data_IF_437641568479
#
_entry.id   IF_437641568479
#
_cell.length_a   1.000
_cell.length_b   1.000
_cell.length_c   1.000
_cell.angle_alpha   90.00
_cell.angle_beta   90.00
_cell.angle_gamma   90.00
#
_symmetry.space_group_name_H-M   'P 1'
#
loop_
_entity.id
_entity.type
_entity.pdbx_description
1 polymer ?
2 polymer ?
3 non-polymer ?
4 water ?
#
# COMPACT_ATOMS: atom_id res chain seq x y z
N UNK A 3 -11.67 -21.87 12.68
CA UNK A 3 -11.84 -21.73 11.24
C UNK A 3 -12.26 -20.31 10.76
N UNK A 4 -11.32 -19.67 10.09
CA UNK A 4 -11.51 -18.60 9.18
C UNK A 4 -12.20 -19.11 7.95
N UNK A 5 -13.08 -18.33 7.36
CA UNK A 5 -13.77 -18.73 6.15
C UNK A 5 -13.73 -17.72 5.02
N UNK A 6 -13.31 -18.15 3.85
CA UNK A 6 -13.26 -17.27 2.70
C UNK A 6 -14.31 -17.66 1.66
N UNK A 7 -15.30 -16.78 1.45
CA UNK A 7 -16.20 -16.92 0.33
C UNK A 7 -15.56 -16.29 -0.88
N UNK A 8 -15.65 -16.94 -2.03
CA UNK A 8 -15.08 -16.38 -3.24
C UNK A 8 -16.12 -16.19 -4.32
N UNK A 9 -15.82 -15.30 -5.24
CA UNK A 9 -16.60 -15.17 -6.45
C UNK A 9 -16.22 -16.32 -7.37
N UNK A 10 -17.00 -17.37 -7.35
CA UNK A 10 -16.73 -18.56 -8.10
C UNK A 10 -16.70 -18.29 -9.58
N UNK A 11 -17.53 -17.39 -10.03
CA UNK A 11 -17.51 -16.93 -11.41
C UNK A 11 -16.25 -16.25 -11.87
N UNK A 12 -15.56 -15.59 -10.97
CA UNK A 12 -14.31 -14.98 -11.28
C UNK A 12 -13.33 -15.09 -10.11
N UNK A 13 -12.65 -16.21 -9.98
CA UNK A 13 -11.92 -16.50 -8.75
C UNK A 13 -10.73 -15.55 -8.49
N UNK A 14 -10.61 -15.04 -7.27
CA UNK A 14 -9.46 -14.19 -6.89
C UNK A 14 -8.19 -15.04 -6.72
N UNK A 15 -7.43 -15.21 -7.80
CA UNK A 15 -6.34 -16.19 -7.80
C UNK A 15 -5.30 -15.85 -6.75
N UNK A 16 -5.01 -14.56 -6.58
CA UNK A 16 -4.07 -14.10 -5.58
C UNK A 16 -4.43 -14.60 -4.19
N UNK A 17 -5.69 -14.39 -3.82
CA UNK A 17 -6.20 -14.81 -2.51
C UNK A 17 -6.21 -16.33 -2.36
N UNK A 18 -6.54 -17.03 -3.45
CA UNK A 18 -6.58 -18.49 -3.41
C UNK A 18 -5.17 -19.05 -3.33
N UNK A 19 -4.21 -18.38 -3.97
CA UNK A 19 -2.80 -18.76 -3.84
C UNK A 19 -2.32 -18.56 -2.40
N UNK A 20 -2.75 -17.46 -1.77
CA UNK A 20 -2.38 -17.21 -0.38
C UNK A 20 -2.97 -18.28 0.55
N UNK A 21 -4.25 -18.59 0.36
CA UNK A 21 -4.88 -19.66 1.11
C UNK A 21 -4.07 -20.95 0.96
N UNK A 22 -3.73 -21.31 -0.28
CA UNK A 22 -2.97 -22.52 -0.53
C UNK A 22 -1.65 -22.53 0.27
N UNK A 23 -1.07 -21.36 0.48
CA UNK A 23 0.22 -21.29 1.17
C UNK A 23 0.12 -21.16 2.68
N UNK A 24 -1.06 -20.87 3.22
CA UNK A 24 -1.17 -20.74 4.67
C UNK A 24 -2.06 -21.81 5.29
N UNK A 25 -2.60 -22.70 4.48
CA UNK A 25 -3.69 -23.57 4.94
C UNK A 25 -3.21 -24.65 5.91
N UNK A 26 -1.92 -24.95 5.92
CA UNK A 26 -1.38 -25.87 6.91
C UNK A 26 -1.05 -25.15 8.21
N UNK A 27 -1.05 -23.82 8.16
CA UNK A 27 -0.66 -23.01 9.31
C UNK A 27 -1.86 -22.50 10.10
N UNK A 28 -2.95 -22.26 9.40
CA UNK A 28 -4.17 -21.75 10.01
C UNK A 28 -5.31 -22.51 9.36
N UNK A 29 -6.37 -22.81 10.09
CA UNK A 29 -7.45 -23.57 9.48
C UNK A 29 -8.36 -22.60 8.74
N UNK A 30 -8.58 -22.89 7.46
CA UNK A 30 -9.34 -22.05 6.57
C UNK A 30 -10.28 -22.87 5.74
N UNK A 31 -11.50 -22.40 5.59
CA UNK A 31 -12.44 -23.01 4.66
C UNK A 31 -12.66 -22.08 3.48
N UNK A 32 -12.78 -22.62 2.29
CA UNK A 32 -13.13 -21.81 1.15
C UNK A 32 -14.50 -22.21 0.61
N UNK A 33 -15.40 -21.25 0.49
CA UNK A 33 -16.74 -21.51 0.00
C UNK A 33 -17.09 -20.91 -1.34
N UNK A 34 -17.93 -21.61 -2.07
CA UNK A 34 -18.42 -21.13 -3.32
C UNK A 34 -19.30 -19.92 -3.08
N UNK A 35 -19.35 -19.01 -4.01
CA UNK A 35 -20.18 -17.83 -3.85
C UNK A 35 -20.13 -16.92 -5.05
N UNK A 36 -20.57 -15.71 -4.89
CA UNK A 36 -20.58 -14.75 -5.96
C UNK A 36 -19.81 -13.48 -5.65
N UNK A 37 -19.19 -13.42 -4.48
CA UNK A 37 -18.32 -12.31 -4.13
C UNK A 37 -17.24 -12.78 -3.17
N UNK A 38 -16.23 -11.94 -2.98
CA UNK A 38 -15.13 -12.26 -2.08
C UNK A 38 -15.36 -11.68 -0.72
N UNK A 39 -15.41 -12.55 0.27
CA UNK A 39 -15.55 -12.16 1.65
C UNK A 39 -14.70 -13.05 2.54
N UNK A 40 -13.73 -12.47 3.22
CA UNK A 40 -13.04 -13.20 4.26
C UNK A 40 -13.77 -12.95 5.57
N UNK A 41 -14.35 -13.99 6.14
CA UNK A 41 -15.08 -13.90 7.42
C UNK A 41 -14.13 -14.18 8.57
N UNK A 42 -13.71 -13.13 9.25
CA UNK A 42 -12.71 -13.30 10.29
C UNK A 42 -13.39 -13.67 11.61
N UNK A 43 -14.35 -12.88 12.02
CA UNK A 43 -15.06 -13.04 13.29
C UNK A 43 -16.40 -12.37 13.12
N UNK A 44 -17.25 -12.38 14.11
CA UNK A 44 -18.64 -12.02 13.89
C UNK A 44 -18.82 -10.62 13.33
N UNK A 45 -18.11 -9.64 13.86
CA UNK A 45 -18.23 -8.28 13.39
C UNK A 45 -17.10 -7.86 12.45
N UNK A 46 -16.32 -8.81 11.96
CA UNK A 46 -15.10 -8.52 11.20
C UNK A 46 -15.01 -9.26 9.86
N UNK A 47 -15.15 -8.52 8.76
CA UNK A 47 -14.91 -9.06 7.42
C UNK A 47 -14.03 -8.18 6.54
N UNK A 48 -13.39 -8.80 5.55
CA UNK A 48 -12.62 -8.09 4.55
C UNK A 48 -13.10 -8.51 3.18
N UNK A 49 -13.33 -7.53 2.31
CA UNK A 49 -13.92 -7.81 1.00
C UNK A 49 -13.04 -7.36 -0.16
N UNK A 50 -12.01 -6.58 0.12
CA UNK A 50 -11.10 -6.19 -0.96
C UNK A 50 -9.91 -7.15 -0.96
N UNK A 51 -9.44 -7.48 -2.16
CA UNK A 51 -8.45 -8.53 -2.33
C UNK A 51 -7.15 -8.24 -1.57
N UNK A 52 -6.63 -7.02 -1.65
CA UNK A 52 -5.37 -6.75 -0.95
C UNK A 52 -5.47 -6.86 0.57
N UNK A 53 -6.62 -6.51 1.14
CA UNK A 53 -6.83 -6.67 2.60
C UNK A 53 -6.92 -8.15 2.97
N UNK A 54 -7.56 -8.92 2.11
CA UNK A 54 -7.66 -10.35 2.33
C UNK A 54 -6.26 -10.97 2.35
N UNK A 55 -5.43 -10.60 1.37
CA UNK A 55 -4.03 -11.05 1.33
C UNK A 55 -3.26 -10.68 2.60
N UNK A 56 -3.34 -9.40 2.99
CA UNK A 56 -2.62 -8.90 4.16
C UNK A 56 -3.03 -9.64 5.41
N UNK A 57 -4.35 -9.83 5.60
CA UNK A 57 -4.80 -10.52 6.81
C UNK A 57 -4.27 -11.96 6.87
N UNK A 58 -4.35 -12.68 5.76
CA UNK A 58 -3.85 -14.06 5.71
C UNK A 58 -2.34 -14.10 6.02
N UNK A 59 -1.60 -13.15 5.45
CA UNK A 59 -0.16 -13.12 5.68
C UNK A 59 0.15 -12.79 7.13
N UNK A 60 -0.69 -11.95 7.75
CA UNK A 60 -0.44 -11.54 9.13
C UNK A 60 -0.76 -12.65 10.14
N UNK A 61 -1.77 -13.46 9.83
CA UNK A 61 -2.22 -14.46 10.78
C UNK A 61 -1.42 -15.76 10.66
N UNK A 62 -0.87 -16.01 9.47
CA UNK A 62 -0.02 -17.18 9.22
C UNK A 62 1.45 -16.81 9.30
N UNK A 63 1.93 -16.57 10.51
CA UNK A 63 3.26 -16.00 10.70
C UNK A 63 4.38 -16.93 10.23
N UNK A 64 4.17 -18.24 10.34
CA UNK A 64 5.18 -19.20 9.91
C UNK A 64 5.37 -19.23 8.37
N UNK A 65 4.34 -18.80 7.63
CA UNK A 65 4.42 -18.82 6.16
C UNK A 65 5.34 -17.73 5.60
N UNK A 66 5.58 -16.69 6.38
CA UNK A 66 6.45 -15.60 5.99
C UNK A 66 6.08 -14.80 4.74
N UNK A 67 4.79 -14.64 4.49
CA UNK A 67 4.32 -13.97 3.28
C UNK A 67 4.40 -12.44 3.30
N UNK A 68 4.66 -11.84 4.46
CA UNK A 68 4.69 -10.37 4.53
C UNK A 68 6.13 -9.91 4.81
N UNK A 69 7.11 -10.77 4.49
CA UNK A 69 8.51 -10.43 4.69
C UNK A 69 8.98 -10.58 6.13
N UNK A 70 10.26 -10.30 6.38
CA UNK A 70 10.82 -10.58 7.71
C UNK A 70 11.24 -9.33 8.48
N UNK A 71 11.11 -8.18 7.85
CA UNK A 71 11.45 -6.92 8.44
C UNK A 71 10.69 -5.77 7.82
N UNK A 72 10.86 -4.57 8.37
CA UNK A 72 10.11 -3.42 7.93
C UNK A 72 10.35 -3.03 6.50
N UNK A 73 11.57 -3.07 6.04
CA UNK A 73 11.84 -2.77 4.65
C UNK A 73 11.16 -3.73 3.69
N UNK A 74 11.20 -5.01 3.98
CA UNK A 74 10.51 -5.99 3.17
C UNK A 74 8.99 -5.80 3.17
N UNK A 75 8.41 -5.51 4.32
CA UNK A 75 7.01 -5.26 4.47
C UNK A 75 6.66 -4.09 3.59
N UNK A 76 7.50 -3.09 3.57
CA UNK A 76 7.29 -1.93 2.74
C UNK A 76 7.37 -2.20 1.27
N UNK A 77 8.34 -2.98 0.85
CA UNK A 77 8.48 -3.38 -0.53
C UNK A 77 7.27 -4.17 -0.96
N UNK A 78 6.77 -5.02 -0.10
CA UNK A 78 5.58 -5.83 -0.43
C UNK A 78 4.36 -4.91 -0.60
N UNK A 79 4.25 -3.86 0.23
CA UNK A 79 3.16 -2.88 0.06
C UNK A 79 3.28 -2.21 -1.30
N UNK A 80 4.51 -1.88 -1.69
CA UNK A 80 4.77 -1.29 -3.01
C UNK A 80 4.23 -2.17 -4.14
N UNK A 81 4.52 -3.48 -4.07
CA UNK A 81 4.10 -4.37 -5.15
C UNK A 81 2.59 -4.64 -5.14
N UNK A 82 2.00 -4.70 -3.96
CA UNK A 82 0.54 -4.86 -3.86
C UNK A 82 -0.20 -3.71 -4.56
N UNK A 83 0.25 -2.49 -4.35
CA UNK A 83 -0.27 -1.37 -5.11
C UNK A 83 0.03 -1.44 -6.62
N UNK A 84 1.23 -1.85 -6.96
CA UNK A 84 1.66 -1.87 -8.33
C UNK A 84 0.72 -2.76 -9.09
N UNK A 85 0.39 -3.91 -8.56
CA UNK A 85 -0.55 -4.78 -9.20
C UNK A 85 -1.99 -4.25 -9.26
N UNK A 86 -2.45 -3.63 -8.19
CA UNK A 86 -3.77 -3.04 -8.12
C UNK A 86 -3.96 -1.86 -9.06
N UNK A 87 -2.91 -1.05 -9.26
CA UNK A 87 -3.02 0.17 -10.07
C UNK A 87 -2.41 0.18 -11.49
N UNK A 88 -1.15 -0.20 -11.63
CA UNK A 88 -0.50 -0.25 -12.91
C UNK A 88 -0.76 -1.50 -13.73
N UNK A 89 -0.78 -2.64 -13.09
CA UNK A 89 -0.88 -3.93 -13.75
C UNK A 89 -2.35 -4.32 -13.93
N UNK A 90 -3.20 -3.56 -13.30
CA UNK A 90 -4.62 -3.73 -13.45
C UNK A 90 -5.18 -2.86 -14.55
N UNK A 91 -4.36 -2.03 -15.15
CA UNK A 91 -4.78 -1.20 -16.25
C UNK A 91 -4.13 -1.71 -17.51
N UNK A 92 -4.79 -1.54 -18.64
CA UNK A 92 -4.10 -1.80 -19.91
C UNK A 92 -3.46 -0.58 -20.54
N UNK A 93 -3.75 0.59 -20.00
CA UNK A 93 -3.04 1.77 -20.43
C UNK A 93 -1.59 1.66 -19.98
N UNK A 94 -0.66 2.00 -20.82
CA UNK A 94 0.73 2.08 -20.42
C UNK A 94 1.41 0.76 -20.03
N UNK A 95 0.94 -0.33 -20.58
CA UNK A 95 1.42 -1.67 -20.19
C UNK A 95 2.89 -1.88 -20.47
N UNK A 96 3.35 -1.37 -21.61
CA UNK A 96 4.74 -1.51 -22.03
C UNK A 96 5.69 -0.97 -20.97
N UNK A 97 5.41 0.22 -20.47
CA UNK A 97 6.31 0.80 -19.47
C UNK A 97 6.17 0.07 -18.13
N UNK A 98 4.95 -0.36 -17.83
CA UNK A 98 4.71 -1.08 -16.59
C UNK A 98 5.44 -2.43 -16.57
N UNK A 99 5.31 -3.20 -17.66
CA UNK A 99 5.94 -4.53 -17.71
C UNK A 99 7.45 -4.38 -17.77
N UNK A 100 7.93 -3.32 -18.39
CA UNK A 100 9.34 -3.04 -18.40
C UNK A 100 9.90 -2.71 -17.04
N UNK A 101 9.13 -1.99 -16.24
CA UNK A 101 9.52 -1.70 -14.88
C UNK A 101 9.60 -2.97 -14.07
N UNK A 102 8.66 -3.86 -14.24
CA UNK A 102 8.67 -5.12 -13.55
C UNK A 102 9.87 -5.93 -13.95
N UNK A 103 10.15 -5.95 -15.22
CA UNK A 103 11.32 -6.63 -15.77
C UNK A 103 12.61 -6.16 -15.14
N UNK A 104 12.76 -4.85 -15.01
CA UNK A 104 13.96 -4.29 -14.42
C UNK A 104 14.12 -4.67 -12.95
N UNK A 105 13.03 -4.62 -12.19
CA UNK A 105 13.09 -5.01 -10.79
C UNK A 105 13.46 -6.49 -10.65
N UNK A 106 13.02 -7.32 -11.58
CA UNK A 106 13.27 -8.75 -11.50
C UNK A 106 14.69 -9.15 -11.95
N UNK A 107 15.40 -8.22 -12.60
CA UNK A 107 16.66 -8.53 -13.26
C UNK A 107 17.67 -9.16 -12.31
N UNK A 108 17.73 -8.68 -11.10
CA UNK A 108 18.59 -9.27 -10.14
C UNK A 108 17.93 -10.08 -9.07
N UNK A 109 16.69 -10.45 -9.25
CA UNK A 109 15.94 -11.13 -8.22
C UNK A 109 15.37 -12.44 -8.69
N UNK A 110 15.18 -13.36 -7.76
CA UNK A 110 14.44 -14.57 -8.01
C UNK A 110 12.97 -14.49 -7.58
N UNK A 111 12.70 -13.94 -6.42
CA UNK A 111 11.40 -13.62 -5.94
C UNK A 111 11.40 -12.12 -5.81
N UNK A 112 10.23 -11.49 -5.83
CA UNK A 112 10.15 -10.03 -5.83
C UNK A 112 10.78 -9.41 -4.56
N UNK A 113 10.58 -10.02 -3.43
CA UNK A 113 11.06 -9.46 -2.20
C UNK A 113 11.80 -10.49 -1.40
N UNK A 114 12.97 -10.11 -0.95
CA UNK A 114 13.82 -11.01 -0.24
C UNK A 114 14.19 -12.19 -1.12
N UNK A 115 14.32 -13.33 -0.52
CA UNK A 115 14.65 -14.52 -1.26
C UNK A 115 13.66 -15.63 -1.14
N UNK A 116 12.43 -15.29 -0.85
CA UNK A 116 11.38 -16.25 -0.69
C UNK A 116 10.05 -15.71 -1.19
N UNK A 117 9.12 -16.62 -1.41
CA UNK A 117 7.79 -16.24 -1.83
C UNK A 117 7.13 -15.26 -0.88
N UNK A 118 6.49 -14.23 -1.41
CA UNK A 118 5.76 -13.31 -0.56
C UNK A 118 4.45 -12.91 -1.21
N UNK A 119 3.65 -12.11 -0.49
CA UNK A 119 2.44 -11.53 -1.07
C UNK A 119 2.72 -10.77 -2.37
N UNK A 120 3.91 -10.19 -2.49
CA UNK A 120 4.25 -9.50 -3.72
C UNK A 120 4.21 -10.44 -4.92
N UNK A 121 4.81 -11.63 -4.78
CA UNK A 121 4.77 -12.57 -5.90
C UNK A 121 3.32 -12.99 -6.16
N UNK A 122 2.60 -13.36 -5.11
CA UNK A 122 1.24 -13.87 -5.30
C UNK A 122 0.36 -12.84 -6.04
N UNK A 123 0.39 -11.61 -5.54
CA UNK A 123 -0.36 -10.50 -6.12
C UNK A 123 0.03 -10.18 -7.56
N UNK A 124 1.32 -9.97 -7.81
CA UNK A 124 1.74 -9.58 -9.15
C UNK A 124 1.53 -10.74 -10.16
N UNK A 125 1.80 -11.96 -9.73
CA UNK A 125 1.60 -13.12 -10.62
C UNK A 125 0.13 -13.29 -11.04
N UNK A 126 -0.77 -13.29 -10.05
CA UNK A 126 -2.20 -13.46 -10.34
C UNK A 126 -2.69 -12.35 -11.25
N UNK A 127 -2.27 -11.12 -10.94
CA UNK A 127 -2.72 -9.98 -11.71
C UNK A 127 -2.21 -10.11 -13.15
N UNK A 128 -0.92 -10.44 -13.32
CA UNK A 128 -0.37 -10.68 -14.65
C UNK A 128 -1.14 -11.73 -15.43
N UNK A 129 -1.49 -12.83 -14.75
CA UNK A 129 -2.12 -13.94 -15.40
C UNK A 129 -3.45 -13.54 -16.00
N UNK A 130 -4.14 -12.60 -15.36
CA UNK A 130 -5.43 -12.16 -15.85
C UNK A 130 -5.35 -10.94 -16.74
N UNK A 131 -4.13 -10.47 -17.00
CA UNK A 131 -3.92 -9.29 -17.85
C UNK A 131 -3.82 -9.68 -19.32
N UNK A 132 -4.71 -9.13 -20.14
CA UNK A 132 -4.81 -9.53 -21.55
C UNK A 132 -3.56 -9.14 -22.34
N UNK A 133 -2.98 -7.99 -22.02
CA UNK A 133 -1.76 -7.55 -22.68
C UNK A 133 -0.58 -8.50 -22.39
N UNK A 134 -0.56 -9.09 -21.20
CA UNK A 134 0.50 -10.06 -20.90
C UNK A 134 0.33 -11.33 -21.74
N UNK A 135 -0.88 -11.86 -21.74
CA UNK A 135 -1.16 -13.08 -22.49
C UNK A 135 -0.87 -12.86 -23.98
N UNK A 136 -1.11 -11.65 -24.48
CA UNK A 136 -0.78 -11.30 -25.86
C UNK A 136 0.74 -11.29 -26.09
N UNK A 137 1.50 -10.66 -25.19
CA UNK A 137 2.96 -10.68 -25.30
C UNK A 137 3.52 -12.10 -25.29
N UNK A 138 2.96 -12.96 -24.46
CA UNK A 138 3.38 -14.35 -24.41
C UNK A 138 3.09 -15.03 -25.76
N UNK A 139 1.87 -14.84 -26.26
CA UNK A 139 1.46 -15.39 -27.55
C UNK A 139 2.37 -14.92 -28.69
N UNK A 140 2.82 -13.67 -28.62
CA UNK A 140 3.64 -13.09 -29.68
C UNK A 140 5.13 -13.30 -29.45
N UNK A 141 5.47 -14.05 -28.41
CA UNK A 141 6.87 -14.27 -28.03
C UNK A 141 7.60 -12.95 -27.77
N UNK A 142 6.92 -11.99 -27.15
CA UNK A 142 7.51 -10.68 -26.90
C UNK A 142 7.67 -10.35 -25.41
N UNK A 143 7.37 -11.28 -24.52
CA UNK A 143 7.52 -11.04 -23.08
C UNK A 143 8.95 -10.68 -22.71
N UNK A 144 9.13 -9.73 -21.79
CA UNK A 144 10.48 -9.42 -21.27
C UNK A 144 11.11 -10.62 -20.54
N UNK A 145 12.41 -10.81 -20.69
CA UNK A 145 13.10 -12.04 -20.26
C UNK A 145 12.95 -12.36 -18.77
N UNK A 146 13.18 -11.37 -17.92
CA UNK A 146 13.12 -11.60 -16.48
C UNK A 146 11.72 -11.94 -16.00
N UNK A 147 10.71 -11.22 -16.51
CA UNK A 147 9.33 -11.51 -16.13
C UNK A 147 8.90 -12.90 -16.60
N UNK A 148 9.23 -13.25 -17.85
CA UNK A 148 8.95 -14.59 -18.36
C UNK A 148 9.58 -15.68 -17.46
N UNK A 149 10.85 -15.48 -17.12
CA UNK A 149 11.58 -16.40 -16.27
C UNK A 149 10.91 -16.55 -14.90
N UNK A 150 10.63 -15.42 -14.25
CA UNK A 150 10.00 -15.43 -12.94
C UNK A 150 8.58 -16.00 -13.01
N UNK A 151 7.83 -15.60 -14.03
CA UNK A 151 6.42 -16.04 -14.16
C UNK A 151 6.36 -17.56 -14.34
N UNK A 152 7.23 -18.10 -15.18
CA UNK A 152 7.26 -19.54 -15.42
C UNK A 152 7.67 -20.35 -14.21
N UNK A 153 8.62 -19.82 -13.44
CA UNK A 153 9.11 -20.48 -12.23
C UNK A 153 7.99 -20.69 -11.21
N UNK A 154 7.25 -19.62 -10.92
CA UNK A 154 6.08 -19.72 -10.02
C UNK A 154 5.03 -20.65 -10.58
N UNK A 155 4.74 -20.50 -11.85
CA UNK A 155 3.72 -21.29 -12.48
C UNK A 155 3.92 -22.80 -12.30
N UNK A 156 5.17 -23.22 -12.27
CA UNK A 156 5.54 -24.60 -12.17
C UNK A 156 5.48 -25.12 -10.75
N UNK A 157 5.37 -24.24 -9.78
CA UNK A 157 5.38 -24.65 -8.41
C UNK A 157 4.09 -25.36 -8.02
N UNK A 158 4.17 -26.25 -7.06
CA UNK A 158 3.09 -27.12 -6.70
C UNK A 158 1.80 -26.43 -6.28
N UNK A 159 1.92 -25.49 -5.37
CA UNK A 159 0.81 -24.69 -4.94
C UNK A 159 0.11 -23.97 -6.08
N UNK A 160 0.86 -23.47 -7.02
CA UNK A 160 0.31 -22.74 -8.13
C UNK A 160 -0.42 -23.72 -9.06
N UNK A 161 0.15 -24.88 -9.26
CA UNK A 161 -0.45 -25.93 -10.05
C UNK A 161 -1.73 -26.37 -9.40
N UNK A 162 -1.70 -26.53 -8.09
CA UNK A 162 -2.89 -26.96 -7.38
C UNK A 162 -4.05 -25.96 -7.50
N UNK A 163 -3.75 -24.69 -7.33
CA UNK A 163 -4.75 -23.67 -7.46
C UNK A 163 -5.27 -23.67 -8.88
N UNK A 164 -4.39 -23.83 -9.83
CA UNK A 164 -4.79 -23.86 -11.21
C UNK A 164 -5.73 -25.00 -11.54
N UNK A 165 -5.44 -26.18 -11.04
CA UNK A 165 -6.28 -27.34 -11.26
C UNK A 165 -7.66 -27.15 -10.66
N UNK A 166 -7.73 -26.60 -9.46
CA UNK A 166 -9.01 -26.46 -8.80
C UNK A 166 -9.86 -25.30 -9.34
N UNK A 167 -9.24 -24.26 -9.88
CA UNK A 167 -10.00 -23.04 -10.24
C UNK A 167 -9.91 -22.54 -11.68
N UNK A 168 -8.93 -23.02 -12.45
CA UNK A 168 -8.80 -22.55 -13.83
C UNK A 168 -9.88 -23.18 -14.70
N UNK A 169 -10.45 -22.39 -15.60
CA UNK A 169 -11.53 -22.86 -16.46
C UNK A 169 -11.02 -23.50 -17.75
N UNK A 170 -9.70 -23.53 -17.92
C UNK B 16 4.20 0.60 23.91
N UNK B 17 5.06 1.49 23.49
CA UNK B 17 5.48 1.54 22.09
C UNK B 17 6.95 1.33 21.84
N UNK B 18 7.24 0.80 20.66
CA UNK B 18 8.57 0.43 20.25
C UNK B 18 9.47 1.59 19.88
N UNK B 19 10.72 1.49 20.30
CA UNK B 19 11.76 2.45 19.97
C UNK B 19 12.18 2.33 18.53
N UNK B 20 12.74 3.40 18.01
CA UNK B 20 13.04 3.55 16.62
C UNK B 20 13.98 2.49 16.18
N UNK B 21 14.93 2.16 17.04
CA UNK B 21 15.94 1.16 16.73
C UNK B 21 15.33 -0.19 16.38
N UNK B 22 14.59 -0.75 17.33
CA UNK B 22 13.99 -2.07 17.15
C UNK B 22 12.98 -2.10 16.00
N UNK B 23 12.37 -0.96 15.71
CA UNK B 23 11.41 -0.88 14.61
C UNK B 23 12.09 -1.13 13.26
N UNK B 24 13.13 -0.37 13.00
CA UNK B 24 13.94 -0.51 11.81
C UNK B 24 14.78 -1.76 11.79
N UNK B 25 15.13 -2.22 12.97
CA UNK B 25 16.07 -3.30 13.18
C UNK B 25 17.52 -3.12 12.76
N UNK B 26 18.06 -4.13 12.11
CA UNK B 26 19.49 -4.25 12.01
C UNK B 26 20.05 -3.06 11.28
N UNK B 27 19.44 -2.67 10.17
CA UNK B 27 19.82 -1.41 9.54
C UNK B 27 19.00 -0.16 9.96
N UNK B 28 19.02 0.16 11.25
CA UNK B 28 18.45 1.41 11.72
C UNK B 28 19.26 2.50 11.04
N UNK B 29 20.56 2.26 10.94
CA UNK B 29 21.48 3.19 10.31
C UNK B 29 21.16 3.41 8.86
N UNK B 30 20.83 2.35 8.16
CA UNK B 30 20.49 2.49 6.75
C UNK B 30 19.24 3.29 6.51
N UNK B 31 18.24 3.10 7.35
CA UNK B 31 16.94 3.69 7.08
C UNK B 31 16.68 5.02 7.79
N UNK B 32 17.60 5.45 8.61
CA UNK B 32 17.42 6.66 9.36
C UNK B 32 17.26 7.82 8.41
N UNK B 33 18.00 7.80 7.31
CA UNK B 33 17.87 8.90 6.35
C UNK B 33 16.95 8.54 5.19
N UNK B 34 15.92 9.35 5.00
CA UNK B 34 14.84 9.09 4.07
C UNK B 34 14.88 10.10 2.93
N UNK B 35 14.72 9.63 1.70
CA UNK B 35 14.60 10.53 0.56
C UNK B 35 13.29 10.32 -0.20
N UNK B 36 12.56 11.41 -0.42
CA UNK B 36 11.31 11.35 -1.15
C UNK B 36 11.31 12.21 -2.41
N UNK B 37 10.98 11.61 -3.54
CA UNK B 37 10.82 12.38 -4.78
C UNK B 37 9.35 12.64 -5.06
N UNK B 38 9.00 13.91 -5.19
CA UNK B 38 7.61 14.31 -5.38
C UNK B 38 7.46 15.31 -6.52
N UNK B 39 6.33 15.23 -7.19
CA UNK B 39 6.04 16.13 -8.26
C UNK B 39 5.35 17.39 -7.82
N UNK B 40 6.03 18.54 -8.22
CA UNK B 40 5.41 19.79 -7.77
C UNK B 40 4.00 19.99 -8.24
N UNK B 41 3.61 19.47 -9.38
CA UNK B 41 2.23 19.58 -9.80
C UNK B 41 1.28 18.71 -8.97
N UNK B 42 1.82 17.81 -8.16
CA UNK B 42 0.99 16.93 -7.35
C UNK B 42 1.61 16.73 -5.98
N UNK B 43 1.64 17.78 -5.15
CA UNK B 43 2.32 17.65 -3.86
C UNK B 43 1.56 16.69 -2.96
N UNK B 44 2.25 15.78 -2.28
CA UNK B 44 1.61 14.74 -1.47
C UNK B 44 1.27 15.24 -0.06
N UNK B 45 0.10 15.83 0.10
CA UNK B 45 -0.29 16.40 1.38
C UNK B 45 -0.11 15.41 2.52
N UNK B 46 -0.45 14.13 2.29
CA UNK B 46 -0.36 13.13 3.36
C UNK B 46 1.06 13.04 3.93
N UNK B 47 2.06 13.11 3.08
CA UNK B 47 3.44 13.10 3.52
C UNK B 47 3.87 14.35 4.29
N UNK B 48 3.40 15.50 3.85
CA UNK B 48 3.59 16.74 4.56
C UNK B 48 3.02 16.67 5.94
N UNK B 49 1.83 16.11 6.09
CA UNK B 49 1.25 15.95 7.40
C UNK B 49 2.10 15.04 8.24
N UNK B 50 2.56 13.95 7.67
CA UNK B 50 3.30 12.98 8.41
C UNK B 50 4.69 13.47 8.81
N UNK B 51 5.24 14.34 8.01
CA UNK B 51 6.48 14.99 8.33
C UNK B 51 6.32 15.77 9.59
N UNK B 52 5.24 16.52 9.69
CA UNK B 52 4.92 17.26 10.89
C UNK B 52 4.71 16.43 12.13
N UNK B 53 4.05 15.30 11.95
CA UNK B 53 3.87 14.36 13.03
C UNK B 53 5.17 13.79 13.52
N UNK B 54 6.09 13.50 12.61
CA UNK B 54 7.34 12.92 12.98
C UNK B 54 8.16 13.93 13.76
N UNK B 55 8.17 15.14 13.27
CA UNK B 55 8.95 16.19 13.92
C UNK B 55 8.53 16.44 15.37
N UNK B 56 7.27 16.18 15.70
CA UNK B 56 6.80 16.35 17.08
C UNK B 56 7.31 15.29 17.98
N UNK B 57 7.83 14.23 17.43
CA UNK B 57 8.12 13.06 18.21
C UNK B 57 9.56 12.74 18.19
N UNK B 58 10.22 13.15 17.13
CA UNK B 58 11.61 12.82 16.88
C UNK B 58 12.41 14.05 16.50
N UNK B 59 13.72 13.97 16.71
CA UNK B 59 14.64 14.98 16.21
C UNK B 59 14.91 14.72 14.75
N UNK B 60 14.47 15.64 13.89
CA UNK B 60 14.47 15.42 12.46
C UNK B 60 15.21 16.52 11.71
N UNK B 61 16.21 16.11 10.94
CA UNK B 61 16.89 17.02 10.04
C UNK B 61 16.22 16.96 8.68
N UNK B 62 15.62 18.06 8.27
CA UNK B 62 14.85 18.07 7.04
C UNK B 62 15.52 18.96 6.02
N UNK B 63 15.29 18.66 4.74
CA UNK B 63 15.91 19.40 3.64
C UNK B 63 15.06 19.33 2.40
N UNK B 64 15.02 20.40 1.63
CA UNK B 64 14.31 20.39 0.35
C UNK B 64 15.30 20.67 -0.78
N UNK B 65 15.16 19.94 -1.88
CA UNK B 65 15.98 20.21 -3.05
C UNK B 65 15.09 20.28 -4.28
N UNK B 66 15.66 20.75 -5.38
CA UNK B 66 14.91 20.88 -6.62
C UNK B 66 15.67 20.26 -7.78
N UNK B 67 15.18 19.10 -8.22
CA UNK B 67 15.77 18.40 -9.36
C UNK B 67 15.62 19.24 -10.62
N UNK B 68 16.55 19.06 -11.55
CA UNK B 68 16.53 19.82 -12.81
C UNK B 68 15.35 19.47 -13.69
N UNK B 69 14.57 18.47 -13.28
CA UNK B 69 13.40 18.02 -14.02
C UNK B 69 12.37 19.13 -14.13
N UNK B 70 12.42 20.04 -13.18
CA UNK B 70 11.41 21.05 -13.12
C UNK B 70 11.91 22.46 -12.91
N UNK B 71 11.06 23.41 -13.23
CA UNK B 71 11.36 24.80 -13.05
C UNK B 71 10.29 25.54 -12.26
N UNK B 72 10.67 26.62 -11.61
CA UNK B 72 9.69 27.47 -10.97
C UNK B 72 8.77 26.78 -9.99
N UNK B 73 9.35 26.11 -9.00
CA UNK B 73 8.56 25.63 -7.91
C UNK B 73 8.09 26.77 -7.02
N UNK B 74 6.72 26.75 -6.70
CA UNK B 74 6.29 27.85 -5.84
C UNK B 74 6.93 27.83 -4.47
N UNK B 75 7.02 28.99 -3.82
CA UNK B 75 7.84 29.16 -2.63
C UNK B 75 7.37 28.31 -1.46
N UNK B 76 6.07 28.21 -1.27
CA UNK B 76 5.52 27.45 -0.16
C UNK B 76 5.97 25.98 -0.24
N UNK B 77 5.96 25.44 -1.45
CA UNK B 77 6.49 24.11 -1.72
C UNK B 77 7.98 24.08 -1.41
N UNK B 78 8.69 25.12 -1.84
CA UNK B 78 10.12 25.21 -1.61
C UNK B 78 10.44 25.41 -0.13
N UNK B 79 9.52 26.01 0.61
CA UNK B 79 9.74 26.30 2.03
C UNK B 79 8.89 25.41 2.94
N UNK B 80 8.53 24.23 2.44
CA UNK B 80 7.51 23.41 3.11
C UNK B 80 7.95 22.82 4.44
N UNK B 81 9.21 23.04 4.83
CA UNK B 81 9.66 22.54 6.13
C UNK B 81 10.13 23.66 7.05
N UNK B 92 23.12 15.90 15.95
CA UNK B 92 22.68 14.65 16.52
C UNK B 92 21.16 14.46 16.41
N UNK B 93 20.73 13.90 15.29
CA UNK B 93 19.33 13.76 14.99
C UNK B 93 18.86 12.31 15.09
N UNK B 94 17.58 12.06 14.85
CA UNK B 94 17.04 10.72 14.77
C UNK B 94 16.59 10.29 13.39
N UNK B 95 16.18 11.22 12.55
CA UNK B 95 15.78 10.88 11.21
C UNK B 95 16.18 11.95 10.24
N UNK B 96 16.55 11.56 9.05
CA UNK B 96 16.91 12.50 8.04
C UNK B 96 15.80 12.41 7.06
N UNK B 97 15.39 13.53 6.54
CA UNK B 97 14.17 13.58 5.77
C UNK B 97 14.33 14.59 4.66
N UNK B 98 14.62 14.11 3.46
CA UNK B 98 14.90 14.95 2.31
C UNK B 98 13.82 14.86 1.23
N UNK B 99 13.18 15.99 0.92
CA UNK B 99 12.18 16.01 -0.14
C UNK B 99 12.74 16.67 -1.37
N UNK B 100 12.65 15.99 -2.49
CA UNK B 100 13.16 16.51 -3.72
C UNK B 100 12.04 16.71 -4.68
N UNK B 101 11.84 17.91 -5.18
CA UNK B 101 10.87 18.13 -6.21
C UNK B 101 11.42 17.66 -7.51
N UNK B 102 10.60 16.93 -8.26
CA UNK B 102 11.06 16.25 -9.44
C UNK B 102 9.89 16.00 -10.36
N UNK B 103 10.13 15.76 -11.63
CA UNK B 103 9.06 15.42 -12.55
C UNK B 103 8.79 13.90 -12.59
N UNK B 104 8.40 13.36 -11.44
CA UNK B 104 8.07 11.93 -11.31
C UNK B 104 6.58 11.69 -11.52
N UNK B 105 6.22 10.56 -12.13
CA UNK B 105 4.81 10.27 -12.41
C UNK B 105 4.04 9.84 -11.16
N UNK B 106 4.78 9.60 -10.08
CA UNK B 106 4.22 9.04 -8.87
C UNK B 106 5.20 9.30 -7.75
N UNK B 107 4.70 9.71 -6.58
CA UNK B 107 5.58 10.00 -5.47
C UNK B 107 6.40 8.75 -5.14
N UNK B 108 7.67 8.95 -4.82
CA UNK B 108 8.59 7.84 -4.72
C UNK B 108 9.59 8.03 -3.59
N UNK B 109 9.77 6.99 -2.78
CA UNK B 109 10.74 7.06 -1.69
C UNK B 109 11.92 6.12 -1.95
N UNK B 110 13.14 6.61 -1.71
CA UNK B 110 14.36 5.82 -1.90
C UNK B 110 15.20 5.75 -0.63
N UNK B 111 15.96 4.72 -0.50
CA UNK B 111 16.68 4.48 0.69
C UNK B 111 18.08 4.23 0.23
N UNK B 112 19.02 4.40 1.14
CA UNK B 112 20.44 4.21 0.92
C UNK B 112 20.78 2.78 0.52
N UNK B 113 20.15 1.82 1.17
CA UNK B 113 20.29 0.46 0.75
C UNK B 113 19.65 0.54 -0.59
N UNK B 114 20.31 0.10 -1.65
CA UNK B 114 19.64 0.01 -2.95
C UNK B 114 19.64 -1.38 -3.53
N UNK B 115 19.80 -2.35 -2.66
CA UNK B 115 19.41 -3.70 -2.95
C UNK B 115 17.88 -3.69 -3.13
N UNK B 116 17.19 -2.88 -2.34
CA UNK B 116 15.73 -2.73 -2.39
C UNK B 116 15.16 -1.86 -3.50
N UNK B 117 13.89 -2.04 -3.82
CA UNK B 117 13.33 -1.19 -4.85
C UNK B 117 12.89 0.15 -4.25
N UNK B 118 12.86 1.20 -5.09
CA UNK B 118 12.19 2.41 -4.65
C UNK B 118 10.72 2.12 -4.35
N UNK B 119 10.18 2.80 -3.34
CA UNK B 119 8.81 2.59 -2.92
C UNK B 119 7.91 3.65 -3.53
N UNK B 120 6.98 3.23 -4.37
CA UNK B 120 6.07 4.15 -5.06
C UNK B 120 4.69 4.26 -4.39
N UNK B 121 4.15 5.48 -4.35
CA UNK B 121 2.79 5.72 -3.88
C UNK B 121 2.73 6.28 -2.47
N UNK B 122 2.06 7.43 -2.32
CA UNK B 122 2.04 8.12 -1.02
C UNK B 122 1.43 7.24 0.06
N UNK B 123 0.42 6.43 -0.30
CA UNK B 123 -0.18 5.51 0.64
C UNK B 123 0.85 4.55 1.22
N UNK B 124 1.73 4.05 0.38
CA UNK B 124 2.76 3.15 0.86
C UNK B 124 3.85 3.85 1.67
N UNK B 125 4.27 5.02 1.21
CA UNK B 125 5.29 5.77 1.95
C UNK B 125 4.74 6.18 3.33
N UNK B 126 3.48 6.60 3.34
CA UNK B 126 2.83 7.01 4.59
C UNK B 126 2.76 5.85 5.58
N UNK B 127 2.47 4.64 5.10
CA UNK B 127 2.42 3.49 5.95
C UNK B 127 3.77 3.28 6.60
N UNK B 128 4.84 3.38 5.85
CA UNK B 128 6.16 3.22 6.40
C UNK B 128 6.48 4.27 7.45
N UNK B 129 6.20 5.52 7.14
CA UNK B 129 6.51 6.61 8.04
C UNK B 129 5.73 6.47 9.32
N UNK B 130 4.45 6.14 9.24
CA UNK B 130 3.64 6.01 10.43
C UNK B 130 4.15 4.89 11.30
N UNK B 131 4.65 3.84 10.68
CA UNK B 131 5.20 2.69 11.40
C UNK B 131 6.40 3.07 12.29
N UNK B 132 7.04 4.20 11.99
CA UNK B 132 8.20 4.62 12.79
C UNK B 132 7.84 4.93 14.24
N UNK B 133 6.57 5.28 14.50
CA UNK B 133 6.11 5.52 15.88
C UNK B 133 6.02 4.25 16.71
N UNK B 134 6.18 3.10 16.09
CA UNK B 134 6.27 1.84 16.80
C UNK B 134 5.03 1.37 17.56
N UNK B 135 3.85 1.87 17.20
CA UNK B 135 2.63 1.43 17.88
C UNK B 135 2.22 0.04 17.43
N UNK B 136 1.80 -0.81 18.37
CA UNK B 136 1.44 -2.19 18.03
C UNK B 136 -0.04 -2.35 17.65
N UNK B 137 -0.31 -3.14 16.61
CA UNK B 137 -1.67 -3.48 16.22
C UNK B 137 -1.81 -4.96 15.98
N UNK B 138 -2.91 -5.57 16.39
CA UNK B 138 -3.14 -6.97 16.03
C UNK B 138 -3.46 -7.08 14.55
N UNK B 139 -3.56 -8.32 14.05
CA UNK B 139 -3.77 -8.58 12.63
C UNK B 139 -5.03 -7.92 12.07
N UNK B 140 -6.12 -7.96 12.82
CA UNK B 140 -7.37 -7.36 12.36
C UNK B 140 -7.26 -5.84 12.22
N UNK B 141 -6.78 -5.18 13.26
CA UNK B 141 -6.75 -3.71 13.26
C UNK B 141 -5.71 -3.16 12.29
N UNK B 142 -4.57 -3.84 12.19
CA UNK B 142 -3.52 -3.45 11.23
C UNK B 142 -4.03 -3.56 9.79
N UNK B 143 -4.82 -4.59 9.53
CA UNK B 143 -5.39 -4.79 8.21
C UNK B 143 -6.52 -3.79 7.93
N UNK B 144 -7.31 -3.51 8.94
CA UNK B 144 -8.36 -2.48 8.84
C UNK B 144 -7.73 -1.13 8.47
N UNK B 145 -6.62 -0.81 9.13
CA UNK B 145 -5.89 0.42 8.81
C UNK B 145 -5.44 0.40 7.34
N UNK B 146 -4.83 -0.71 6.91
CA UNK B 146 -4.42 -0.82 5.52
C UNK B 146 -5.59 -0.68 4.56
N UNK B 147 -6.72 -1.25 4.94
CA UNK B 147 -7.90 -1.22 4.09
C UNK B 147 -8.39 0.22 3.84
N UNK B 148 -8.33 1.05 4.86
CA UNK B 148 -8.73 2.47 4.71
C UNK B 148 -7.77 3.26 3.81
N UNK B 149 -6.47 3.01 3.96
CA UNK B 149 -5.51 3.63 3.06
C UNK B 149 -5.79 3.27 1.62
N UNK B 150 -6.11 1.99 1.34
CA UNK B 150 -6.40 1.57 -0.04
C UNK B 150 -7.66 2.24 -0.57
N UNK B 151 -8.66 2.38 0.28
CA UNK B 151 -9.88 3.08 -0.11
C UNK B 151 -9.57 4.51 -0.54
N UNK B 152 -8.73 5.20 0.23
CA UNK B 152 -8.28 6.55 -0.13
C UNK B 152 -7.60 6.58 -1.50
N UNK B 153 -6.63 5.67 -1.70
CA UNK B 153 -5.82 5.63 -2.90
C UNK B 153 -6.58 5.08 -4.12
N UNK B 154 -7.33 4.00 -3.94
CA UNK B 154 -7.89 3.28 -5.09
C UNK B 154 -9.31 3.69 -5.44
N UNK B 155 -10.06 4.23 -4.48
CA UNK B 155 -11.44 4.63 -4.74
C UNK B 155 -11.61 6.14 -4.72
N UNK B 156 -11.20 6.76 -3.63
CA UNK B 156 -11.44 8.17 -3.42
C UNK B 156 -10.68 9.05 -4.41
N UNK B 157 -9.37 8.88 -4.45
CA UNK B 157 -8.50 9.79 -5.12
C UNK B 157 -8.77 9.96 -6.62
N UNK B 158 -8.94 8.88 -7.35
CA UNK B 158 -9.15 8.98 -8.78
C UNK B 158 -10.58 8.66 -9.16
N UNK B 159 -11.42 8.59 -8.14
CA UNK B 159 -12.75 8.07 -8.20
C UNK B 159 -13.90 8.87 -8.74
N UNK B 160 -14.98 8.15 -8.98
CA UNK B 160 -16.24 8.72 -9.40
C UNK B 160 -16.88 9.48 -8.26
N UNK B 161 -17.84 10.31 -8.64
CA UNK B 161 -18.67 10.99 -7.69
C UNK B 161 -19.51 10.00 -6.91
N UNK B 162 -20.05 9.02 -7.60
CA UNK B 162 -20.85 8.00 -6.98
C UNK B 162 -20.08 7.14 -6.01
N UNK B 163 -18.88 6.77 -6.40
CA UNK B 163 -18.02 5.99 -5.54
C UNK B 163 -17.62 6.81 -4.32
N UNK B 164 -17.41 8.08 -4.52
CA UNK B 164 -17.02 8.94 -3.41
C UNK B 164 -18.13 8.94 -2.36
N UNK B 165 -19.39 8.98 -2.79
CA UNK B 165 -20.52 8.97 -1.87
C UNK B 165 -20.59 7.66 -1.09
N UNK B 166 -20.23 6.57 -1.75
CA UNK B 166 -20.20 5.26 -1.10
C UNK B 166 -19.10 5.23 -0.04
N UNK B 167 -17.95 5.80 -0.37
CA UNK B 167 -16.85 5.91 0.58
C UNK B 167 -17.30 6.72 1.79
N UNK B 168 -17.98 7.83 1.53
CA UNK B 168 -18.50 8.65 2.61
C UNK B 168 -19.43 7.84 3.51
N UNK B 169 -20.29 7.00 2.95
CA UNK B 169 -21.18 6.22 3.75
C UNK B 169 -20.47 5.22 4.64
N UNK B 170 -19.48 4.59 4.09
CA UNK B 170 -18.68 3.66 4.83
C UNK B 170 -17.90 4.34 5.98
N UNK B 171 -17.33 5.48 5.72
CA UNK B 171 -16.65 6.30 6.71
C UNK B 171 -17.59 6.75 7.78
N UNK B 172 -18.75 7.18 7.36
CA UNK B 172 -19.76 7.66 8.28
C UNK B 172 -20.16 6.59 9.26
N UNK B 173 -20.33 5.37 8.75
CA UNK B 173 -20.65 4.24 9.62
C UNK B 173 -19.53 3.95 10.62
N UNK B 174 -18.28 3.82 10.16
CA UNK B 174 -17.18 3.60 11.09
C UNK B 174 -17.03 4.73 12.12
N UNK B 175 -17.21 5.97 11.69
CA UNK B 175 -16.94 7.11 12.57
C UNK B 175 -18.13 7.37 13.52
N UNK B 176 -19.16 6.54 13.40
CA UNK B 176 -20.24 6.56 14.37
C UNK B 176 -19.92 5.63 15.52
N UNK B 177 -18.90 4.79 15.34
CA UNK B 177 -18.53 3.80 16.36
C UNK B 177 -17.20 4.08 17.06
N UNK B 178 -16.40 4.99 16.52
CA UNK B 178 -15.15 5.36 17.18
C UNK B 178 -14.72 6.74 16.72
N UNK B 179 -13.85 7.40 17.50
CA UNK B 179 -13.45 8.74 17.08
C UNK B 179 -12.57 8.74 15.82
N UNK B 180 -11.77 7.70 15.59
CA UNK B 180 -10.93 7.66 14.40
C UNK B 180 -11.31 6.48 13.50
N UNK B 181 -10.84 6.49 12.26
CA UNK B 181 -11.29 5.50 11.26
C UNK B 181 -11.13 4.05 11.71
N UNK B 182 -10.08 3.78 12.48
CA UNK B 182 -9.77 2.42 12.88
C UNK B 182 -9.77 2.22 14.39
N UNK B 183 -10.44 3.08 15.12
CA UNK B 183 -10.44 2.95 16.55
C UNK B 183 -10.29 4.21 17.36
N UNK B 184 -9.83 4.04 18.56
CA UNK B 184 -9.72 5.12 19.50
C UNK B 184 -8.46 5.95 19.35
N UNK B 185 -7.58 5.55 18.46
CA UNK B 185 -6.37 6.32 18.20
C UNK B 185 -6.21 6.74 16.77
N UNK B 186 -5.53 7.84 16.60
CA UNK B 186 -5.19 8.30 15.26
C UNK B 186 -4.24 7.32 14.57
N UNK B 187 -4.48 7.02 13.29
CA UNK B 187 -3.57 6.14 12.55
C UNK B 187 -3.30 6.71 11.17
N UNK B 188 -2.48 6.03 10.40
CA UNK B 188 -2.16 6.48 9.05
C UNK B 188 -3.42 6.46 8.16
N UNK B 189 -4.43 5.67 8.57
CA UNK B 189 -5.73 5.70 7.89
C UNK B 189 -6.28 7.13 7.86
N UNK B 190 -6.28 7.75 9.03
CA UNK B 190 -6.79 9.10 9.15
C UNK B 190 -5.96 10.11 8.35
N UNK B 191 -4.64 10.02 8.47
CA UNK B 191 -3.76 10.95 7.76
C UNK B 191 -3.99 10.89 6.27
N UNK B 192 -4.01 9.68 5.71
CA UNK B 192 -4.06 9.57 4.26
C UNK B 192 -5.44 9.92 3.73
N UNK B 193 -6.47 9.41 4.39
CA UNK B 193 -7.80 9.65 3.88
C UNK B 193 -8.20 11.14 4.02
N UNK B 194 -7.86 11.75 5.14
CA UNK B 194 -8.12 13.19 5.28
C UNK B 194 -7.37 13.96 4.19
N UNK B 195 -6.09 13.66 4.01
CA UNK B 195 -5.25 14.40 3.06
C UNK B 195 -5.76 14.28 1.64
N UNK B 196 -6.17 13.08 1.25
CA UNK B 196 -6.65 12.88 -0.11
C UNK B 196 -7.92 13.69 -0.33
N UNK B 197 -8.80 13.66 0.67
CA UNK B 197 -10.06 14.42 0.61
C UNK B 197 -9.86 15.92 0.36
N UNK B 198 -8.77 16.48 0.86
CA UNK B 198 -8.47 17.91 0.65
C UNK B 198 -8.04 18.19 -0.78
N UNK B 199 -7.42 17.21 -1.42
CA UNK B 199 -6.80 17.46 -2.72
C UNK B 199 -7.65 17.01 -3.90
N UNK B 200 -8.92 16.72 -3.66
CA UNK B 200 -9.81 16.41 -4.77
C UNK B 200 -10.98 17.39 -4.81
N UNK B 201 -11.29 18.00 -3.67
CA UNK B 201 -12.37 18.96 -3.56
C UNK B 201 -13.75 18.31 -3.58
N UNK B 204 -18.98 19.36 -3.53
CA UNK B 204 -19.42 18.41 -4.55
C UNK B 204 -20.42 17.40 -3.97
N UNK B 205 -19.93 16.49 -3.14
CA UNK B 205 -20.78 15.49 -2.49
C UNK B 205 -21.16 15.97 -1.09
N UNK B 206 -22.38 15.64 -0.66
CA UNK B 206 -22.83 15.94 0.71
C UNK B 206 -21.95 15.21 1.72
N UNK B 207 -21.41 15.95 2.67
CA UNK B 207 -20.62 15.35 3.74
C UNK B 207 -21.51 14.95 4.91
N UNK B 208 -21.57 13.66 5.24
CA UNK B 208 -22.42 13.23 6.37
C UNK B 208 -21.84 13.64 7.71
N UNK B 209 -22.64 13.53 8.74
CA UNK B 209 -22.31 14.11 10.02
C UNK B 209 -21.08 13.61 10.78
N UNK B 210 -20.89 12.30 10.86
CA UNK B 210 -19.73 11.74 11.53
C UNK B 210 -18.45 12.12 10.81
N UNK B 211 -18.52 12.13 9.50
CA UNK B 211 -17.44 12.54 8.67
C UNK B 211 -17.06 14.01 8.92
N UNK B 212 -18.06 14.87 9.04
CA UNK B 212 -17.85 16.27 9.33
C UNK B 212 -17.16 16.46 10.67
N UNK B 213 -17.58 15.69 11.66
CA UNK B 213 -16.99 15.73 12.96
C UNK B 213 -15.54 15.29 12.91
N UNK B 214 -15.29 14.22 12.17
CA UNK B 214 -13.97 13.70 12.03
C UNK B 214 -13.09 14.63 11.28
N UNK B 215 -13.62 15.22 10.23
CA UNK B 215 -12.83 16.19 9.45
C UNK B 215 -12.34 17.34 10.32
N UNK B 216 -13.21 17.89 11.16
CA UNK B 216 -12.79 19.03 11.96
C UNK B 216 -11.87 18.56 13.10
N UNK B 217 -12.04 17.33 13.57
CA UNK B 217 -11.11 16.79 14.57
C UNK B 217 -9.70 16.63 14.00
N UNK B 218 -9.61 16.19 12.74
CA UNK B 218 -8.33 16.13 12.04
C UNK B 218 -7.74 17.55 11.89
N UNK B 219 -8.52 18.44 11.32
CA UNK B 219 -8.03 19.77 10.98
C UNK B 219 -7.64 20.56 12.24
N UNK B 220 -8.17 20.15 13.39
CA UNK B 220 -7.84 20.75 14.68
C UNK B 220 -6.41 20.44 15.12
N UNK B 221 -5.83 19.40 14.54
CA UNK B 221 -4.45 19.02 14.87
C UNK B 221 -3.46 19.89 14.10
N UNK B 222 -2.51 20.49 14.81
CA UNK B 222 -1.52 21.38 14.20
C UNK B 222 -0.82 20.72 12.99
N UNK B 223 -0.30 19.48 13.14
CA UNK B 223 0.32 18.88 11.96
C UNK B 223 -0.58 18.91 10.74
N UNK B 224 -1.89 18.73 10.93
CA UNK B 224 -2.81 18.71 9.80
C UNK B 224 -3.05 20.10 9.21
N UNK B 225 -3.49 21.08 10.01
CA UNK B 225 -3.83 22.37 9.42
C UNK B 225 -2.58 23.12 8.94
N UNK B 226 -1.46 22.90 9.61
CA UNK B 226 -0.17 23.48 9.18
C UNK B 226 0.22 23.06 7.78
N UNK B 227 0.22 21.75 7.55
CA UNK B 227 0.57 21.20 6.24
C UNK B 227 -0.43 21.68 5.19
N UNK B 228 -1.71 21.74 5.56
CA UNK B 228 -2.74 22.15 4.61
C UNK B 228 -2.58 23.60 4.13
N UNK B 229 -2.18 24.49 5.05
CA UNK B 229 -2.06 25.90 4.68
C UNK B 229 -0.81 26.16 3.83
N UNK B 230 0.22 25.35 4.04
CA UNK B 230 1.39 25.31 3.14
C UNK B 230 0.98 25.23 1.66
N UNK B 231 0.00 24.40 1.37
CA UNK B 231 -0.44 24.21 -0.02
C UNK B 231 -1.38 25.33 -0.46
N UNK B 232 -1.77 26.18 0.49
CA UNK B 232 -2.71 27.30 0.30
C UNK B 232 -3.71 27.11 -0.83
X LIG C 1 1.31 8.52 17.63
X LIG C 1 2.24 9.57 17.86
X LIG C 1 -0.09 9.11 17.41
X LIG C 1 -1.03 8.09 17.10
X LIG C 1 -0.02 10.13 16.28
X LIG C 1 1.32 10.25 15.88
X LIG D 1 -12.90 -1.37 5.69
X LIG D 1 -12.30 -0.28 5.02
X LIG D 1 -14.17 -0.85 6.32
X LIG D 1 -14.85 -1.93 6.95
X LIG D 1 -15.06 -0.21 5.25
X LIG D 1 -14.71 -0.64 3.96
#
# INVERSE_FOLDING_TARGET
MATLSLTVNSGDPPLGALLAVEHVKDDVSISVEEGKENILHVSENVIFTDVNSILRYLARVATTAGLYGSNLMEHTEIDHWLEFSATKLSSSDSFTSTINELNHSLSLRTYLVGNSLSLADLSVWATLKGNAAWQEQLKQKKAPVHVKRWFGFLEAQQAFQSVGTKWDVSTTKAR
MTNIIQADEPTTLTTNALDLNSVLGKDYGALKDIVINANPASPPLSLLVLHRLLCEHFRVLSTVHTHDSVKSVPENLLKCFGEQNKKQPRQDYQLGFTLIWKNVPKTQMKFSIQTMCPIEGEGNIARFLFSLFGQKHNAVNATLIDSWVDIAIFQLKEGSSKEKAAVFRSMNSALGKSPWLAGNELTVADVVLWSVLQQIGGCSVTVPANVQRWMRSCENLAPFNTALKLLKLEHHHHHH
GOL C1 O1 C2 O2 C3 O3
GOL C1 O1 C2 O2 C3 O3
#
